data_IF_560746373426
#
_entry.id   IF_560746373426
#
_cell.length_a   1.000
_cell.length_b   1.000
_cell.length_c   1.000
_cell.angle_alpha   90.00
_cell.angle_beta   90.00
_cell.angle_gamma   90.00
#
_symmetry.space_group_name_H-M   'P 1'
#
loop_
_entity.id
_entity.type
_entity.pdbx_description
1 polymer ?
#
# COMPACT_ATOMS: atom_id res chain seq x y z
N UNK A 1 19.60 4.51 -6.20
CA UNK A 1 19.01 5.87 -5.44
C UNK A 1 17.82 5.19 -4.37
N UNK A 2 18.16 5.20 -3.15
CA UNK A 2 17.26 5.02 -2.64
C UNK A 2 16.33 5.94 -2.31
N UNK A 3 14.76 6.46 -2.45
CA UNK A 3 14.36 7.57 -1.87
C UNK A 3 13.98 8.06 -0.60
N UNK A 4 13.43 9.06 0.25
CA UNK A 4 13.45 9.67 0.97
C UNK A 4 13.23 8.64 2.43
N UNK A 5 12.30 7.11 2.15
CA UNK A 5 11.89 6.68 3.02
C UNK A 5 12.12 5.62 2.42
N UNK A 6 12.02 3.72 2.85
CA UNK A 6 11.90 2.80 2.85
C UNK A 6 10.88 1.91 2.41
N UNK A 7 10.01 0.80 1.92
CA UNK A 7 9.11 -0.19 2.39
C UNK A 7 9.33 0.00 3.88
N UNK A 8 10.12 -0.52 4.56
CA UNK A 8 9.67 -0.61 6.42
C UNK A 8 9.43 0.76 6.90
N UNK A 9 9.96 1.89 6.46
CA UNK A 9 9.33 3.04 7.43
C UNK A 9 8.23 3.33 7.09
N UNK A 10 7.72 2.59 5.59
CA UNK A 10 6.24 3.05 5.53
C UNK A 10 5.61 2.00 6.36
N UNK A 11 6.00 1.31 6.73
CA UNK A 11 5.08 0.01 8.37
C UNK A 11 5.34 1.11 9.17
N UNK A 12 6.36 1.16 9.64
CA UNK A 12 6.81 2.01 10.72
C UNK A 12 5.83 3.57 10.82
N UNK A 13 5.63 4.06 9.89
CA UNK A 13 4.95 5.44 9.77
C UNK A 13 4.16 5.19 8.25
N UNK A 14 3.03 4.60 8.03
CA UNK A 14 1.93 4.53 7.08
C UNK A 14 1.48 6.18 6.60
N UNK A 15 1.37 7.15 7.27
CA UNK A 15 1.09 8.37 7.41
C UNK A 15 2.34 9.29 6.30
N UNK A 16 3.36 8.26 6.04
CA UNK A 16 4.17 8.76 4.82
C UNK A 16 3.53 9.06 3.51
N UNK A 17 2.51 8.02 3.56
CA UNK A 17 1.98 7.69 2.16
C UNK A 17 0.50 8.83 2.11
N UNK A 18 0.47 9.77 2.51
CA UNK A 18 -0.77 10.93 2.97
C UNK A 18 -0.27 11.77 1.46
N UNK A 19 -1.37 12.01 0.94
CA UNK A 19 -1.35 12.95 -0.41
C UNK A 19 -0.82 12.63 -1.10
N UNK A 20 -0.08 11.54 -1.15
CA UNK A 20 1.24 10.89 -2.61
C UNK A 20 0.09 10.16 -3.32
N UNK A 21 0.86 10.17 -4.45
CA UNK A 21 0.22 9.62 -5.83
C UNK A 21 0.94 8.30 -6.11
N UNK A 22 0.34 6.73 -6.66
CA UNK A 22 0.68 5.66 -6.67
C UNK A 22 2.25 5.84 -7.62
N UNK A 23 1.97 6.49 -8.60
CA UNK A 23 3.44 6.61 -9.37
C UNK A 23 4.60 7.76 -8.46
N UNK A 24 4.35 8.63 -7.76
CA UNK A 24 5.25 8.98 -6.43
C UNK A 24 5.98 7.76 -5.85
N UNK A 25 4.90 7.37 -5.22
CA UNK A 25 5.63 6.28 -3.88
C UNK A 25 5.99 4.60 -4.73
N UNK A 26 6.28 4.89 -6.16
CA UNK A 26 6.15 3.61 -6.88
C UNK A 26 7.67 4.51 -6.88
N UNK A 27 8.14 5.35 -7.40
CA UNK A 27 9.22 6.06 -7.86
C UNK A 27 10.41 6.32 -6.30
N UNK A 28 10.04 6.43 -5.51
CA UNK A 28 10.35 6.51 -4.39
C UNK A 28 10.95 5.28 -3.73
N UNK A 29 10.05 3.94 -3.56
CA UNK A 29 10.68 2.70 -3.20
C UNK A 29 10.95 1.97 -3.91
N UNK A 30 10.69 1.89 -5.11
CA UNK A 30 11.08 1.21 -6.31
C UNK A 30 10.56 -0.16 -6.41
N UNK A 31 11.13 -1.23 -6.75
CA UNK A 31 11.07 -2.46 -6.61
C UNK A 31 11.87 -2.91 -5.58
N UNK A 32 12.04 -3.10 -4.34
CA UNK A 32 13.29 -3.99 -3.09
C UNK A 32 13.08 -5.60 -3.56
N UNK A 33 14.72 -6.15 -3.53
CA UNK A 33 14.41 -8.08 -3.40
C UNK A 33 13.03 -8.05 -2.43
N UNK A 34 12.68 -9.47 -3.26
CA UNK A 34 11.20 -10.05 -2.66
C UNK A 34 9.93 -9.36 -2.73
N UNK A 35 9.77 -7.96 -3.67
CA UNK A 35 9.02 -7.42 -3.75
C UNK A 35 8.47 -7.60 -5.11
N UNK A 36 6.85 -7.56 -5.43
CA UNK A 36 6.39 -7.58 -6.52
C UNK A 36 5.22 -6.58 -6.80
N UNK A 37 5.20 -5.33 -7.93
CA UNK A 37 4.47 -4.43 -8.24
C UNK A 37 2.90 -5.22 -9.02
N UNK A 38 1.67 -5.31 -8.74
CA UNK A 38 0.71 -5.67 -8.78
C UNK A 38 -0.21 -4.71 -9.29
N UNK A 39 -1.70 -5.30 -9.76
CA UNK A 39 -2.79 -4.72 -9.41
C UNK A 39 -3.87 -5.01 -8.35
N UNK A 40 -4.40 -4.40 -8.28
CA UNK A 40 -6.02 -4.73 -7.47
C UNK A 40 -6.59 -6.25 -7.84
N UNK A 41 -6.58 -7.26 -7.26
CA UNK A 41 -6.81 -8.81 -7.83
C UNK A 41 -8.18 -8.87 -8.42
N UNK A 42 -9.09 -8.09 -6.72
CA UNK A 42 -10.23 -8.25 -6.49
C UNK A 42 -11.25 -6.57 -6.82
N UNK A 43 -12.41 -7.37 -6.62
CA UNK A 43 -13.67 -5.66 -6.28
C UNK A 43 -13.91 -5.27 -7.96
N UNK A 44 -14.69 -4.28 -7.72
CA UNK A 44 -15.30 -3.38 -8.92
C UNK A 44 -14.06 -2.58 -9.45
N UNK A 45 -13.03 -2.50 -8.89
CA UNK A 45 -11.76 -1.78 -9.46
C UNK A 45 -10.36 -3.03 -9.60
N UNK A 46 -10.99 -3.97 -9.51
CA UNK A 46 -10.22 -5.27 -10.43
C UNK A 46 -9.07 -4.64 -11.53
N UNK A 47 -8.03 -4.99 -11.63
CA UNK A 47 -7.07 -4.67 -13.13
C UNK A 47 -6.70 -3.12 -12.83
N UNK A 48 -7.16 -2.28 -11.84
CA UNK A 48 -6.89 -0.89 -11.54
C UNK A 48 -6.33 -0.86 -10.42
N UNK A 49 -5.56 -0.15 -9.73
CA UNK A 49 -4.68 0.43 -8.72
C UNK A 49 -3.91 0.21 -8.56
N UNK A 50 -2.89 0.17 -7.40
CA UNK A 50 -1.45 -0.19 -7.85
C UNK A 50 -1.56 -1.05 -5.82
N UNK A 51 -0.23 -1.99 -6.13
CA UNK A 51 -0.22 -2.70 -5.29
C UNK A 51 1.63 -3.01 -4.63
N UNK A 52 2.37 -3.17 -3.94
CA UNK A 52 3.60 -3.34 -3.81
C UNK A 52 3.41 -4.63 -2.74
N UNK A 53 3.54 -6.31 -3.14
CA UNK A 53 3.65 -6.66 -2.20
C UNK A 53 4.69 -8.17 -1.84
N UNK A 54 5.42 -8.28 -0.65
CA UNK A 54 6.39 -9.17 -0.30
C UNK A 54 5.99 -10.80 -0.82
N UNK A 55 7.29 -10.97 -0.83
CA UNK A 55 7.00 -12.97 -1.39
C UNK A 55 8.30 -13.12 -0.37
N UNK A 56 8.14 -14.32 0.05
CA UNK A 56 9.25 -15.37 0.38
C UNK A 56 10.26 -15.61 -0.66
N UNK A 57 11.14 -16.62 -0.43
CA UNK A 57 12.01 -17.14 -1.03
C UNK A 57 11.26 -18.31 -2.19
N UNK A 58 10.46 -18.65 -1.29
CA UNK A 58 9.56 -19.68 -2.15
C UNK A 58 8.80 -19.42 -3.19
N UNK A 59 8.36 -17.69 -2.84
CA UNK A 59 7.46 -17.38 -3.94
C UNK A 59 5.90 -17.28 -3.40
N UNK A 60 5.79 -17.28 -2.37
CA UNK A 60 4.58 -17.31 -1.10
C UNK A 60 4.34 -15.50 -1.06
N UNK A 61 3.24 -15.03 -0.84
CA UNK A 61 2.86 -14.06 -0.37
C UNK A 61 3.40 -13.99 1.55
N UNK A 62 4.04 -12.85 1.91
CA UNK A 62 4.21 -12.90 3.24
C UNK A 62 3.00 -12.58 4.37
N UNK A 63 2.23 -11.99 3.36
CA UNK A 63 0.96 -10.60 3.81
C UNK A 63 1.54 -9.80 4.51
N UNK A 64 2.62 -9.12 3.84
CA UNK A 64 3.38 -7.75 4.03
C UNK A 64 2.98 -6.88 2.63
N UNK A 65 2.13 -5.86 2.56
CA UNK A 65 1.53 -5.08 1.59
C UNK A 65 1.46 -3.64 1.57
N UNK A 66 1.69 -2.91 0.57
CA UNK A 66 1.55 -1.80 0.69
C UNK A 66 0.30 -1.53 -0.86
N UNK A 67 -0.78 -0.74 -0.90
CA UNK A 67 -1.97 -1.15 -1.89
C UNK A 67 -2.14 0.34 -1.70
N UNK A 68 -2.37 0.72 -3.02
CA UNK A 68 -3.28 2.29 -3.79
C UNK A 68 -4.57 1.42 -4.17
N UNK A 69 -5.79 2.46 -3.30
CA UNK A 69 -7.00 2.12 -3.99
C UNK A 69 -7.16 3.33 -4.53
N UNK A 70 -7.86 3.38 -6.25
CA UNK A 70 -8.68 4.74 -6.45
C UNK A 70 -10.07 5.02 -5.74
N UNK A 71 -10.43 4.81 -4.66
CA UNK A 71 -11.95 4.72 -4.52
C UNK A 71 -12.88 4.49 -4.54
N UNK A 72 -14.73 4.47 -4.21
CA UNK A 72 -15.30 4.00 -4.74
C UNK A 72 -15.52 2.77 -3.97
N UNK A 73 -17.19 2.60 -3.87
CA UNK A 73 -17.66 0.80 -3.05
C UNK A 73 -17.50 1.51 -1.42
N UNK A 74 -17.87 0.23 -0.30
CA UNK A 74 -18.00 0.83 0.92
C UNK A 74 -16.90 1.56 1.44
N UNK A 75 -15.88 1.94 0.69
CA UNK A 75 -14.67 2.77 1.64
C UNK A 75 -14.50 3.93 2.15
N UNK A 76 -15.94 4.77 1.14
CA UNK A 76 -16.00 6.00 0.38
C UNK A 76 -15.32 5.91 -0.83
N UNK A 77 -15.63 7.48 -1.63
CA UNK A 77 -15.42 7.40 -3.17
C UNK A 77 -13.75 7.97 -3.09
N UNK A 78 -13.15 8.45 -2.24
CA UNK A 78 -11.77 9.02 -1.99
C UNK A 78 -10.59 7.80 -2.31
N UNK A 79 -9.32 8.20 -2.91
CA UNK A 79 -8.41 7.60 -2.90
C UNK A 79 -7.55 7.41 -1.98
N UNK A 80 -6.95 5.79 -1.63
CA UNK A 80 -6.97 5.64 -0.32
C UNK A 80 -5.72 4.81 -0.71
N UNK A 81 -4.35 4.52 0.91
CA UNK A 81 -3.64 3.76 0.81
C UNK A 81 -4.12 2.96 1.68
N UNK A 82 -3.23 1.70 1.60
CA UNK A 82 -3.81 0.55 2.73
C UNK A 82 -2.32 -0.34 2.72
N UNK A 83 -1.61 0.04 4.10
CA UNK A 83 -1.08 -0.87 4.48
C UNK A 83 -1.38 -1.90 5.64
N UNK A 84 -0.76 -3.25 5.32
CA UNK A 84 -1.21 -4.52 6.00
C UNK A 84 0.21 -5.44 6.04
N UNK A 85 -0.31 -6.06 7.31
CA UNK A 85 1.19 -7.12 7.63
C UNK A 85 0.29 -8.05 8.73
N UNK A 86 0.58 -9.46 8.90
CA UNK A 86 0.64 -10.43 10.47
C UNK A 86 0.78 -9.36 11.29
N UNK A 87 1.54 -9.08 11.59
CA UNK A 87 2.07 -8.21 12.76
C UNK A 87 1.58 -6.84 13.70
N UNK A 88 0.98 -6.13 12.49
CA UNK A 88 0.62 -4.87 12.44
C UNK A 88 -0.46 -4.47 12.15
N UNK A 89 -0.99 -5.75 11.34
CA UNK A 89 -3.22 -5.44 11.05
C UNK A 89 -3.02 -5.02 9.51
N UNK A 90 -3.93 -3.62 9.72
CA UNK A 90 -4.32 -3.11 8.23
C UNK A 90 -4.18 -1.60 9.16
N UNK A 91 -3.45 -0.73 8.23
CA UNK A 91 -4.03 0.75 7.97
C UNK A 91 -4.34 1.25 7.09
N UNK A 92 -5.20 2.48 7.42
CA UNK A 92 -5.78 2.73 5.82
C UNK A 92 -5.22 4.53 5.76
N UNK A 93 -4.89 5.20 4.77
CA UNK A 93 -4.48 6.38 5.06
C UNK A 93 -4.97 7.09 3.52
N UNK A 94 -6.11 7.93 4.15
CA UNK A 94 -7.02 8.61 3.16
C UNK A 94 -7.73 9.92 3.90
N UNK A 95 -8.37 10.40 2.93
CA UNK A 95 -9.21 11.60 3.25
C UNK A 95 -9.94 11.11 4.12
N UNK A 96 -11.06 9.60 3.58
CA UNK A 96 -12.07 9.33 4.60
C UNK A 96 -11.46 8.72 5.97
N UNK A 97 -10.06 8.71 5.95
CA UNK A 97 -9.68 7.50 7.27
C UNK A 97 -9.36 8.02 8.76
N UNK A 98 -9.25 10.02 8.58
CA UNK A 98 -8.08 10.62 9.65
C UNK A 98 -7.12 10.43 9.25
N UNK A 99 -6.54 10.90 10.38
CA UNK A 99 -4.73 10.97 10.77
C UNK A 99 -4.87 10.01 11.96
N UNK A 100 -5.27 8.84 11.79
CA UNK A 100 -5.13 7.10 12.18
C UNK A 100 -5.97 6.69 12.87
N UNK A 101 -6.93 6.50 11.76
CA UNK A 101 -8.32 5.49 12.14
C UNK A 101 -7.51 3.56 11.36
N UNK A 102 -6.88 3.27 12.43
CA UNK A 102 -7.11 1.43 12.94
C UNK A 102 -8.49 1.24 13.32
N UNK A 103 -8.55 0.40 12.97
CA UNK A 103 -9.70 -0.39 13.87
C UNK A 103 -8.92 -0.70 15.05
#
# INVERSE_FOLDING_TARGET
>A
MSGPFTVDDVFRGPQLLSGRSPTEVAGLLGQPEGWRVERLSRGSRAGSGWVLREYNAEGVPTGRMIQWHPGGGHHGADPYWKVSSPAGGVVRVGPQFGRGAGP
#
